data_IF_018455838036
#
_entry.id   IF_018455838036
#
_cell.length_a   1.000
_cell.length_b   1.000
_cell.length_c   1.000
_cell.angle_alpha   90.00
_cell.angle_beta   90.00
_cell.angle_gamma   90.00
#
_symmetry.space_group_name_H-M   'P 1'
#
loop_
_entity.id
_entity.type
_entity.pdbx_description
1 polymer ?
#
# COMPACT_ATOMS: atom_id res chain seq x y z
N UNK A 1 7.70 -13.41 -4.14
CA UNK A 1 8.13 -11.74 -4.50
C UNK A 1 8.02 -11.08 -3.61
N UNK A 2 6.76 -10.52 -3.48
CA UNK A 2 6.03 -9.68 -2.69
C UNK A 2 5.89 -10.47 -1.17
N UNK A 3 6.02 -11.44 -0.67
CA UNK A 3 5.69 -11.71 0.52
C UNK A 3 6.58 -10.77 1.88
N UNK A 4 6.10 -10.31 3.02
CA UNK A 4 6.80 -9.15 3.81
C UNK A 4 5.78 -8.21 3.88
N UNK A 5 6.49 -7.13 4.44
CA UNK A 5 6.18 -5.74 4.83
C UNK A 5 6.22 -4.79 3.58
N UNK A 6 5.19 -4.28 3.19
CA UNK A 6 5.50 -3.19 2.10
C UNK A 6 5.32 -1.75 2.73
N UNK A 7 5.56 -0.48 2.90
CA UNK A 7 5.30 0.36 3.11
C UNK A 7 4.05 1.03 2.17
N UNK A 8 2.67 1.48 2.11
CA UNK A 8 2.93 2.56 1.31
C UNK A 8 3.02 3.97 2.04
N UNK A 9 4.02 4.14 1.11
CA UNK A 9 4.33 5.44 1.71
C UNK A 9 3.48 6.93 1.43
N UNK A 10 3.94 7.44 2.38
CA UNK A 10 3.00 8.78 2.13
C UNK A 10 4.44 10.08 1.03
N UNK A 11 3.84 10.86 0.50
CA UNK A 11 4.08 11.78 -0.32
C UNK A 11 4.41 13.17 0.94
N UNK A 12 5.40 13.40 1.37
CA UNK A 12 5.83 14.24 2.35
C UNK A 12 5.50 16.18 1.51
N UNK A 13 5.31 16.50 1.46
CA UNK A 13 4.96 18.10 1.38
C UNK A 13 5.25 19.22 2.04
N UNK A 14 6.31 20.09 1.64
CA UNK A 14 6.53 21.24 2.02
C UNK A 14 6.27 22.85 1.21
N UNK A 15 5.30 23.27 1.32
CA UNK A 15 5.25 24.51 0.78
C UNK A 15 4.53 24.13 -0.66
N UNK A 16 3.35 23.04 -0.54
CA UNK A 16 3.07 22.74 -2.16
C UNK A 16 3.96 22.18 -2.91
N UNK A 17 4.71 21.61 -2.59
CA UNK A 17 5.87 20.92 -2.80
C UNK A 17 6.60 19.40 -2.41
N UNK A 18 7.08 18.70 -3.25
CA UNK A 18 7.84 16.88 -2.52
C UNK A 18 8.94 17.56 -1.76
N UNK A 19 8.63 17.41 -0.40
CA UNK A 19 9.83 17.14 0.73
C UNK A 19 10.77 16.50 0.28
N UNK A 20 11.80 16.46 -0.32
CA UNK A 20 12.63 15.67 -1.10
C UNK A 20 13.53 14.94 0.69
N UNK A 21 13.90 15.28 0.83
CA UNK A 21 14.85 15.26 2.24
C UNK A 21 13.45 14.56 3.21
N UNK A 22 12.25 14.89 3.35
CA UNK A 22 11.70 14.25 4.36
C UNK A 22 11.65 12.68 3.66
N UNK A 23 11.21 12.50 2.41
CA UNK A 23 10.68 11.34 1.72
C UNK A 23 12.33 10.19 1.63
N UNK A 24 13.05 10.97 1.43
CA UNK A 24 14.73 10.27 1.87
C UNK A 24 14.82 9.62 3.36
N UNK A 25 14.42 10.66 4.02
CA UNK A 25 14.97 10.01 5.79
C UNK A 25 13.49 9.42 6.28
N UNK A 26 12.27 9.01 5.30
CA UNK A 26 10.98 7.86 5.64
C UNK A 26 11.44 6.72 4.99
N UNK A 27 12.14 6.51 3.65
CA UNK A 27 12.11 5.34 2.97
C UNK A 27 13.31 4.93 3.75
N UNK A 28 14.69 5.71 4.41
CA UNK A 28 15.96 4.63 5.43
C UNK A 28 15.24 4.17 6.74
N UNK A 29 14.50 4.77 7.07
CA UNK A 29 13.53 4.79 8.45
C UNK A 29 12.62 3.26 8.21
N UNK A 30 12.26 3.27 7.17
CA UNK A 30 11.34 1.82 6.43
C UNK A 30 12.48 0.76 6.20
N UNK A 31 13.49 0.93 5.59
CA UNK A 31 14.24 0.26 5.61
C UNK A 31 15.27 -0.38 6.93
N UNK A 32 15.73 0.46 7.12
CA UNK A 32 16.37 0.23 8.63
C UNK A 32 15.57 -0.49 9.59
N UNK A 33 14.10 -0.44 9.81
CA UNK A 33 13.68 -1.22 10.29
C UNK A 33 12.57 -2.63 9.93
N UNK A 34 13.41 -3.26 9.19
CA UNK A 34 12.78 -4.56 8.39
C UNK A 34 11.70 -4.67 7.07
N UNK A 35 11.47 -3.27 6.87
CA UNK A 35 10.29 -3.24 6.17
C UNK A 35 11.12 -3.93 4.44
N UNK A 36 10.50 -4.87 3.58
CA UNK A 36 10.54 -5.03 2.64
C UNK A 36 10.81 -4.24 1.56
N UNK A 37 9.62 -3.84 0.95
CA UNK A 37 9.39 -2.99 0.12
C UNK A 37 8.52 -1.62 0.57
N UNK A 38 8.72 -0.31 -0.37
CA UNK A 38 8.32 0.52 -0.60
C UNK A 38 7.17 0.42 -1.50
N UNK A 39 6.03 1.39 -1.55
CA UNK A 39 4.93 1.38 -2.73
C UNK A 39 4.59 3.08 -2.68
N UNK A 40 5.76 3.87 -3.74
CA UNK A 40 5.45 5.43 -3.60
C UNK A 40 3.99 5.17 -4.65
N UNK A 41 3.45 6.74 -4.76
CA UNK A 41 2.53 6.70 -5.58
C UNK A 41 0.87 6.63 -5.88
N UNK A 42 0.95 5.17 -4.19
CA UNK A 42 -0.11 5.24 -4.09
C UNK A 42 -1.16 5.66 -3.72
N UNK A 43 -2.41 4.95 -2.63
CA UNK A 43 -3.44 6.24 -2.59
C UNK A 43 -3.37 6.62 -0.59
N UNK A 44 -1.96 6.37 -0.37
CA UNK A 44 -1.01 6.82 1.30
C UNK A 44 -0.37 8.12 0.26
N UNK A 45 -0.11 7.34 -0.73
CA UNK A 45 1.14 9.12 -1.04
C UNK A 45 0.21 9.43 -2.19
N UNK A 46 -0.91 9.73 -2.04
CA UNK A 46 -1.72 11.06 -2.59
C UNK A 46 -1.63 11.33 -4.04
N UNK A 47 -1.90 10.08 -4.86
CA UNK A 47 -1.35 10.26 -5.91
C UNK A 47 -2.48 10.62 -7.02
N UNK A 48 -4.01 10.99 -6.81
CA UNK A 48 -4.91 11.64 -7.27
C UNK A 48 -4.42 13.28 -7.35
N UNK A 49 -3.68 13.80 -6.80
CA UNK A 49 -2.92 15.33 -6.56
C UNK A 49 -1.08 15.42 -6.97
N UNK A 50 -0.82 14.13 -7.24
CA UNK A 50 0.61 14.35 -8.11
C UNK A 50 -0.71 14.60 -9.41
N UNK A 51 0.47 15.66 -10.11
CA UNK A 51 0.91 15.42 -11.62
C UNK A 51 1.65 14.09 -12.04
N UNK A 52 1.67 14.52 -13.51
CA UNK A 52 2.74 13.11 -13.96
C UNK A 52 3.98 13.79 -13.41
N UNK A 53 4.51 14.77 -13.73
CA UNK A 53 6.49 15.11 -13.55
C UNK A 53 6.28 14.82 -12.22
N UNK A 54 5.56 15.29 -11.17
CA UNK A 54 5.48 15.00 -9.95
C UNK A 54 5.21 13.82 -9.22
N UNK A 55 4.39 12.52 -10.23
CA UNK A 55 4.52 11.03 -10.07
C UNK A 55 6.12 10.13 -10.02
N UNK A 56 6.39 10.29 -11.39
CA UNK A 56 7.81 10.17 -11.98
C UNK A 56 8.78 11.19 -11.14
N UNK A 57 8.72 12.18 -10.92
CA UNK A 57 9.84 12.92 -9.75
C UNK A 57 10.10 11.73 -8.18
N UNK A 58 8.75 11.63 -8.15
CA UNK A 58 8.47 10.55 -6.50
C UNK A 58 9.08 9.29 -6.76
N UNK A 59 8.79 8.47 -7.72
CA UNK A 59 9.17 7.22 -8.11
C UNK A 59 10.66 7.10 -8.31
N UNK A 60 11.54 8.26 -9.34
CA UNK A 60 12.65 8.23 -9.26
C UNK A 60 13.61 8.59 -7.81
N UNK A 61 13.11 9.01 -7.03
CA UNK A 61 13.68 10.07 -5.93
C UNK A 61 13.28 8.00 -5.07
N UNK A 62 12.40 7.66 -5.40
CA UNK A 62 12.28 6.31 -4.05
C UNK A 62 12.65 4.97 -4.41
N UNK A 63 12.99 5.29 -6.00
CA UNK A 63 14.36 4.04 -6.37
C UNK A 63 15.52 4.51 -5.99
N UNK A 64 15.95 6.15 -6.48
CA UNK A 64 17.40 6.11 -6.10
C UNK A 64 17.77 6.04 -4.35
N UNK A 65 16.59 5.90 -3.33
CA UNK A 65 16.87 6.58 -2.30
C UNK A 65 16.94 5.24 -1.64
N UNK A 66 16.08 3.95 -2.17
CA UNK A 66 15.80 2.75 -1.72
C UNK A 66 17.31 1.81 -2.13
N UNK A 67 18.23 2.22 -2.89
CA UNK A 67 19.81 1.92 -3.45
C UNK A 67 19.22 0.35 -3.54
N UNK A 68 18.50 -0.09 -3.67
CA UNK A 68 18.37 -1.93 -4.09
C UNK A 68 17.91 -2.78 -2.71
N UNK A 69 17.73 -1.93 -1.79
CA UNK A 69 17.30 -2.77 -0.33
C UNK A 69 16.46 -3.24 0.11
N UNK A 70 15.56 -3.15 -1.22
CA UNK A 70 14.07 -3.81 -1.00
C UNK A 70 13.41 -3.55 -2.73
N UNK A 71 11.65 -4.02 -2.60
CA UNK A 71 11.04 -3.10 -3.31
C UNK A 71 10.56 -2.59 -4.01
N UNK A 72 10.74 -1.37 -4.80
CA UNK A 72 9.95 -0.30 -5.02
C UNK A 72 8.86 -0.54 -6.06
N UNK A 73 7.59 -0.24 -5.78
CA UNK A 73 6.35 -1.05 -6.32
C UNK A 73 5.71 0.54 -6.50
N UNK A 74 5.85 0.74 -7.75
CA UNK A 74 4.98 1.97 -8.10
C UNK A 74 3.83 2.21 -8.41
N UNK A 75 3.13 2.67 -7.89
CA UNK A 75 1.37 2.74 -7.87
C UNK A 75 0.97 3.69 -9.19
N UNK A 76 0.97 2.96 -9.56
CA UNK A 76 0.64 3.22 -11.40
C UNK A 76 -0.97 2.67 -11.91
N UNK A 77 -1.48 2.12 -11.28
CA UNK A 77 -3.16 2.36 -12.23
C UNK A 77 -3.38 3.44 -11.91
N UNK A 78 -4.34 3.06 -12.84
CA UNK A 78 -5.73 3.96 -13.42
C UNK A 78 -7.19 3.60 -13.55
N UNK A 79 -8.08 4.58 -13.61
CA UNK A 79 -9.12 4.17 -14.44
C UNK A 79 -9.26 4.31 -16.21
N UNK A 80 -8.27 4.50 -16.35
CA UNK A 80 -7.73 5.10 -17.70
C UNK A 80 -6.62 3.79 -18.32
N UNK A 81 -7.14 2.88 -19.25
CA UNK A 81 -5.97 1.99 -19.27
C UNK A 81 -4.86 2.49 -20.25
N UNK A 82 -4.90 3.46 -21.21
CA UNK A 82 -4.17 4.14 -21.66
C UNK A 82 -2.82 4.74 -20.24
N UNK A 83 -3.17 5.09 -19.59
CA UNK A 83 -2.80 5.75 -18.73
C UNK A 83 -1.40 5.19 -17.79
N UNK A 84 -2.88 4.05 -17.23
CA UNK A 84 -2.20 3.12 -16.75
C UNK A 84 -0.51 2.60 -17.15
N UNK A 85 -1.13 2.25 -18.41
CA UNK A 85 0.03 1.74 -19.48
C UNK A 85 1.33 2.57 -19.71
N UNK A 86 0.96 4.02 -19.96
CA UNK A 86 1.82 5.00 -19.75
C UNK A 86 2.73 5.31 -18.39
N UNK A 87 2.00 5.75 -17.32
CA UNK A 87 2.76 5.81 -16.19
C UNK A 87 3.08 3.90 -15.95
N UNK A 88 3.53 3.07 -16.05
CA UNK A 88 3.89 2.07 -15.68
C UNK A 88 4.75 1.63 -16.17
N UNK A 89 5.27 2.22 -17.77
CA UNK A 89 6.36 1.96 -18.48
C UNK A 89 7.50 3.20 -18.45
N UNK A 90 6.51 4.69 -17.95
CA UNK A 90 7.49 5.47 -17.26
C UNK A 90 7.86 5.04 -15.65
N UNK A 91 7.58 4.34 -15.00
CA UNK A 91 7.86 3.78 -13.50
C UNK A 91 8.49 2.51 -13.90
N UNK A 92 8.80 1.65 -14.87
CA UNK A 92 9.61 0.39 -15.31
C UNK A 92 10.88 1.75 -15.73
N UNK A 93 10.86 2.74 -16.35
CA UNK A 93 11.95 3.64 -16.98
C UNK A 93 12.46 4.00 -16.11
N UNK A 94 12.28 4.36 -14.64
CA UNK A 94 12.84 4.89 -13.61
C UNK A 94 13.33 3.86 -12.44
N UNK A 95 13.43 2.84 -13.22
CA UNK A 95 13.64 1.97 -12.34
C UNK A 95 13.07 1.06 -10.82
N UNK A 96 11.84 1.42 -11.04
CA UNK A 96 10.92 0.52 -10.17
C UNK A 96 10.92 -0.73 -10.57
N UNK A 97 11.04 -1.67 -9.35
CA UNK A 97 10.86 -3.04 -9.33
C UNK A 97 9.97 -4.39 -9.49
N UNK A 98 8.67 -3.35 -9.47
CA UNK A 98 7.22 -3.89 -9.73
C UNK A 98 5.90 -2.67 -9.75
N UNK A 99 5.01 -2.65 -10.02
CA UNK A 99 4.05 -1.65 -10.01
C UNK A 99 2.44 -2.56 -9.25
N UNK A 100 1.99 -1.70 -8.66
CA UNK A 100 0.83 -1.29 -8.00
C UNK A 100 -0.28 -1.37 -9.02
N UNK A 101 -1.48 -1.92 -9.35
CA UNK A 101 -2.27 -1.85 -10.53
C UNK A 101 -3.54 -1.55 -9.46
N UNK A 102 -4.30 -0.37 -9.49
CA UNK A 102 -5.61 -0.57 -8.78
C UNK A 102 -6.68 -1.06 -9.82
N UNK A 103 -7.91 -1.21 -9.27
CA UNK A 103 -9.38 -1.47 -9.73
C UNK A 103 -9.35 0.25 -10.26
N UNK A 104 -9.71 0.17 -11.38
CA UNK A 104 -10.74 1.20 -12.00
C UNK A 104 -11.74 1.98 -11.72
N UNK A 105 -11.69 2.81 -11.06
CA UNK A 105 -12.37 3.89 -10.22
C UNK A 105 -13.11 4.72 -10.79
N UNK A 106 -14.72 4.90 -10.42
CA UNK A 106 -15.62 6.00 -10.72
C UNK A 106 -16.21 5.40 -11.81
N UNK A 107 -15.54 5.04 -13.25
CA UNK A 107 -16.53 4.31 -14.53
C UNK A 107 -16.71 2.86 -14.41
N UNK A 108 -16.17 2.54 -13.46
CA UNK A 108 -16.69 0.82 -12.88
C UNK A 108 -16.86 -0.05 -14.04
N UNK A 109 -15.80 -0.68 -14.61
CA UNK A 109 -16.21 -1.24 -16.18
C UNK A 109 -16.47 -2.62 -15.59
N UNK A 110 -17.02 -3.32 -16.47
CA UNK A 110 -17.41 -4.61 -16.62
C UNK A 110 -16.45 -5.76 -16.31
N UNK A 111 -16.69 -7.22 -15.59
CA UNK A 111 -15.37 -7.96 -15.18
C UNK A 111 -14.75 -7.83 -16.29
N UNK A 112 -15.15 -8.49 -17.81
CA UNK A 112 -14.63 -8.20 -18.99
C UNK A 112 -13.85 -6.72 -19.14
N UNK A 113 -14.82 -5.80 -19.27
CA UNK A 113 -13.63 -4.44 -19.10
C UNK A 113 -12.51 -4.64 -17.87
N UNK A 114 -12.48 -4.91 -16.78
CA UNK A 114 -11.42 -5.21 -16.09
C UNK A 114 -10.01 -6.36 -16.55
N UNK A 115 -10.69 -7.77 -16.86
CA UNK A 115 -9.72 -8.52 -17.06
C UNK A 115 -8.95 -7.88 -18.44
N UNK A 116 -9.69 -7.22 -19.26
CA UNK A 116 -9.25 -6.65 -20.56
C UNK A 116 -8.17 -5.35 -20.44
N UNK A 117 -8.40 -4.33 -19.27
CA UNK A 117 -7.48 -3.12 -18.53
C UNK A 117 -6.34 -4.09 -18.10
N UNK A 118 -6.59 -4.81 -17.34
CA UNK A 118 -4.93 -5.46 -16.54
C UNK A 118 -4.49 -6.42 -17.54
N UNK A 119 -4.80 -7.04 -18.64
CA UNK A 119 -4.55 -7.47 -19.59
C UNK A 119 -3.48 -6.81 -20.71
N UNK A 120 -3.88 -5.67 -20.97
CA UNK A 120 -3.42 -4.76 -21.84
C UNK A 120 -2.27 -4.25 -21.16
N UNK A 121 -2.45 -3.65 -20.03
CA UNK A 121 -1.50 -3.12 -19.10
C UNK A 121 -0.10 -4.17 -18.79
N UNK A 122 -0.34 -5.35 -18.42
CA UNK A 122 0.61 -6.44 -18.59
C UNK A 122 1.54 -7.05 -19.77
N UNK A 123 0.73 -6.60 -20.58
CA UNK A 123 1.08 -6.96 -22.39
C UNK A 123 2.30 -5.70 -22.43
N UNK A 124 2.36 -4.65 -21.64
CA UNK A 124 3.39 -3.65 -22.19
C UNK A 124 3.88 -2.70 -21.10
N UNK A 125 4.50 -4.29 -19.92
CA UNK A 125 5.65 -3.84 -19.42
C UNK A 125 5.92 -5.23 -19.03
N UNK A 126 7.79 -5.33 -18.62
CA UNK A 126 8.53 -6.69 -17.81
C UNK A 126 7.96 -6.18 -16.47
N UNK A 127 7.42 -5.39 -15.71
CA UNK A 127 7.56 -5.74 -14.15
C UNK A 127 6.51 -6.46 -13.62
N UNK A 128 6.78 -6.84 -12.91
CA UNK A 128 5.76 -7.83 -11.76
C UNK A 128 4.67 -6.96 -11.32
N UNK A 129 3.51 -7.10 -11.37
CA UNK A 129 2.12 -6.73 -11.29
C UNK A 129 1.60 -7.10 -9.66
N UNK A 130 1.39 -6.37 -9.01
CA UNK A 130 0.22 -6.88 -7.62
C UNK A 130 -0.97 -5.74 -8.03
N UNK A 131 -2.02 -7.11 -8.45
CA UNK A 131 -3.41 -6.08 -8.90
C UNK A 131 -3.99 -5.62 -7.02
N UNK A 132 -5.08 -4.11 -7.28
CA UNK A 132 -4.97 -3.70 -5.91
C UNK A 132 -7.01 -3.35 -6.28
N UNK A 133 -7.11 -4.68 -5.29
CA UNK A 133 -8.69 -4.29 -4.51
C UNK A 133 -9.18 -4.02 -3.60
N UNK A 134 -9.82 -2.77 -3.66
CA UNK A 134 -10.37 -1.62 -2.76
C UNK A 134 -11.54 -1.03 -2.94
N UNK A 135 -12.91 -1.88 -3.00
CA UNK A 135 -14.26 -1.88 -3.37
C UNK A 135 -14.90 -0.93 -2.47
N UNK A 136 -14.23 -0.45 -1.70
CA UNK A 136 -14.73 0.98 -0.48
C UNK A 136 -14.47 2.17 -1.14
N UNK A 137 -13.79 2.22 -1.92
CA UNK A 137 -13.05 3.35 -3.02
C UNK A 137 -13.33 3.22 -4.00
N UNK A 138 -12.69 2.09 -4.65
CA UNK A 138 -13.27 2.04 -6.24
C UNK A 138 -15.16 2.05 -7.14
N UNK A 139 -15.71 1.55 -5.66
CA UNK A 139 -17.01 0.84 -6.08
C UNK A 139 -17.07 -0.13 -7.13
N UNK A 140 -16.59 -1.12 -7.20
CA UNK A 140 -15.67 -2.44 -7.75
C UNK A 140 -15.19 -3.01 -7.16
N UNK A 141 -15.30 -4.22 -7.08
CA UNK A 141 -14.12 -5.79 -6.70
C UNK A 141 -13.45 -6.18 -8.05
N UNK A 142 -12.24 -6.65 -7.86
CA UNK A 142 -11.51 -7.67 -8.80
C UNK A 142 -12.27 -8.84 -8.93
N UNK A 143 -13.36 -9.42 -9.76
CA UNK A 143 -14.19 -10.69 -9.34
C UNK A 143 -13.02 -11.96 -9.61
N UNK A 144 -12.71 -12.87 -8.69
CA UNK A 144 -12.53 -14.37 -8.39
C UNK A 144 -12.07 -14.55 -9.58
N UNK A 145 -13.41 -14.87 -10.84
CA UNK A 145 -13.35 -14.97 -12.29
C UNK A 145 -12.46 -14.57 -12.93
N UNK A 146 -12.64 -12.91 -12.86
CA UNK A 146 -11.19 -12.08 -13.61
C UNK A 146 -9.63 -12.82 -13.23
N UNK A 147 -9.64 -13.04 -11.66
CA UNK A 147 -8.14 -13.07 -10.98
C UNK A 147 -7.74 -14.17 -11.59
N UNK A 148 -8.56 -15.52 -11.78
CA UNK A 148 -8.53 -16.62 -11.92
C UNK A 148 -7.74 -16.94 -13.94
N UNK A 149 -8.43 -15.23 -14.64
CA UNK A 149 -8.16 -15.65 -15.92
C UNK A 149 -6.82 -14.97 -16.06
N UNK A 150 -6.52 -13.59 -15.31
CA UNK A 150 -5.50 -13.31 -15.22
C UNK A 150 -4.09 -13.84 -14.79
N UNK A 151 -4.02 -14.55 -13.58
CA UNK A 151 -3.23 -15.04 -13.33
C UNK A 151 -2.98 -16.37 -14.47
N UNK A 152 -3.76 -16.82 -15.33
CA UNK A 152 -3.59 -18.22 -16.15
C UNK A 152 -2.51 -17.37 -17.36
N UNK A 153 -3.50 -16.22 -18.02
CA UNK A 153 -2.92 -15.80 -19.29
C UNK A 153 -1.64 -14.14 -18.74
N UNK A 154 -1.45 -13.94 -18.08
CA UNK A 154 -0.84 -12.77 -17.69
C UNK A 154 0.05 -13.23 -16.60
N UNK A 155 1.95 -13.94 -17.32
CA UNK A 155 3.01 -14.10 -16.65
C UNK A 155 3.62 -13.24 -15.54
N UNK A 156 3.12 -12.02 -15.69
CA UNK A 156 3.75 -11.04 -15.06
C UNK A 156 3.03 -10.60 -13.77
N UNK A 157 1.63 -10.72 -13.82
CA UNK A 157 0.41 -11.07 -12.73
C UNK A 157 0.57 -11.43 -11.53
N UNK A 158 1.45 -11.47 -10.23
CA UNK A 158 1.94 -12.75 -9.37
C UNK A 158 0.85 -12.38 -8.18
N UNK A 159 0.46 -11.27 -8.03
CA UNK A 159 -0.34 -10.49 -6.32
C UNK A 159 -1.36 -10.11 -6.65
N UNK A 160 -1.99 -9.61 -5.27
CA UNK A 160 -3.64 -9.22 -5.22
C UNK A 160 -2.84 -8.63 -3.72
N UNK A 161 -3.40 -7.13 -3.51
CA UNK A 161 -3.21 -6.18 -2.66
C UNK A 161 -5.06 -6.48 -2.18
N UNK A 162 -5.31 -7.11 -1.64
CA UNK A 162 -6.66 -7.84 -1.32
C UNK A 162 -6.72 -6.48 0.05
N UNK A 163 -7.88 -5.66 -0.41
CA UNK A 163 -8.37 -5.09 0.75
C UNK A 163 -9.64 -4.54 0.63
N UNK A 164 -10.64 -5.57 0.59
CA UNK A 164 -12.27 -6.06 0.31
C UNK A 164 -12.81 -5.89 2.45
N UNK A 165 -11.68 -6.30 2.82
CA UNK A 165 -11.99 -6.72 4.32
C UNK A 165 -12.43 -8.03 4.66
N UNK A 166 -12.33 -8.88 3.68
CA UNK A 166 -12.98 -10.44 4.26
C UNK A 166 -11.83 -11.51 4.23
N UNK A 167 -11.23 -11.80 4.96
CA UNK A 167 -10.65 -12.99 5.27
C UNK A 167 -11.18 -14.17 4.27
N UNK A 168 -12.31 -14.62 4.38
CA UNK A 168 -12.93 -15.95 3.93
C UNK A 168 -12.55 -15.55 2.16
N UNK A 169 -12.26 -14.36 1.71
CA UNK A 169 -11.96 -14.23 0.41
C UNK A 169 -10.50 -14.88 0.19
N UNK A 170 -9.56 -14.30 0.85
CA UNK A 170 -8.39 -15.21 0.99
C UNK A 170 -8.23 -16.76 0.77
N UNK A 171 -9.00 -17.23 1.72
CA UNK A 171 -9.02 -18.33 1.83
C UNK A 171 -9.88 -19.23 -0.08
N UNK A 172 -10.89 -18.45 -0.73
CA UNK A 172 -11.25 -18.80 -1.72
C UNK A 172 -10.34 -18.52 -3.13
N UNK A 173 -9.40 -17.38 -2.64
CA UNK A 173 -8.50 -17.12 -3.48
C UNK A 173 -7.30 -18.10 -3.48
N UNK A 174 -7.05 -18.53 -2.66
CA UNK A 174 -6.18 -19.84 -2.16
C UNK A 174 -6.26 -21.13 -2.53
N UNK A 175 -7.79 -21.28 -3.01
CA UNK A 175 -8.25 -22.45 -3.49
C UNK A 175 -8.02 -22.59 -4.98
N UNK A 176 -8.72 -21.25 -5.20
CA UNK A 176 -8.84 -21.37 -7.19
C UNK A 176 -7.15 -20.47 -7.80
N UNK A 177 -6.54 -20.17 -7.12
CA UNK A 177 -5.32 -19.33 -7.61
C UNK A 177 -4.13 -20.39 -7.68
N UNK A 178 -3.31 -20.27 -8.62
CA UNK A 178 -2.04 -21.07 -8.39
C UNK A 178 -1.52 -20.61 -7.04
N UNK A 179 -0.80 -21.89 -6.53
CA UNK A 179 0.20 -21.72 -5.62
C UNK A 179 0.85 -20.98 -4.97
N UNK A 180 1.83 -20.26 -6.26
CA UNK A 180 2.71 -19.13 -6.11
C UNK A 180 2.00 -18.19 -6.37
N UNK A 181 0.57 -17.55 -6.71
CA UNK A 181 0.14 -16.75 -6.41
C UNK A 181 -0.16 -15.48 -4.98
N UNK A 182 0.46 -14.51 -4.97
CA UNK A 182 0.84 -13.79 -3.97
C UNK A 182 -0.38 -13.13 -3.30
N UNK A 183 -0.66 -13.76 -1.87
CA UNK A 183 -2.12 -12.31 -1.41
C UNK A 183 -1.54 -11.93 -0.96
N UNK A 184 -1.55 -10.15 -0.60
CA UNK A 184 -1.29 -9.71 0.54
C UNK A 184 -2.32 -8.94 1.15
N UNK A 185 -2.24 -8.32 2.49
CA UNK A 185 -3.53 -7.66 3.03
C UNK A 185 -3.21 -6.16 2.68
N UNK A 186 -4.58 -5.63 2.51
CA UNK A 186 -4.29 -4.06 2.36
C UNK A 186 -4.81 -3.13 3.64
N UNK A 187 -4.97 -3.77 4.65
CA UNK A 187 -5.96 -3.37 5.52
C UNK A 187 -4.76 -3.75 7.31
N UNK A 188 -3.93 -2.96 7.93
CA UNK A 188 -3.27 -3.04 8.77
C UNK A 188 -3.82 -4.30 10.21
N UNK A 189 -5.02 -3.71 10.01
CA UNK A 189 -5.76 -4.79 11.17
C UNK A 189 -6.51 -6.27 11.20
N UNK A 190 -6.56 -6.34 9.56
CA UNK A 190 -6.55 -7.62 9.01
C UNK A 190 -5.15 -8.47 8.77
N UNK A 191 -4.48 -7.72 8.85
CA UNK A 191 -2.91 -8.42 8.59
C UNK A 191 -2.89 -10.49 9.08
N UNK A 192 -3.19 -10.44 10.59
CA UNK A 192 -3.17 -11.55 11.23
C UNK A 192 -4.28 -12.17 10.71
N UNK A 193 -5.66 -12.18 10.68
CA UNK A 193 -6.67 -12.78 9.92
C UNK A 193 -6.53 -13.36 8.50
N UNK A 194 -6.07 -12.60 7.73
CA UNK A 194 -5.66 -12.59 6.09
C UNK A 194 -4.39 -14.04 6.23
N UNK A 195 -2.95 -13.61 6.79
CA UNK A 195 -2.19 -14.73 6.97
C UNK A 195 -2.32 -15.65 7.38
N UNK A 196 -3.07 -16.06 8.51
CA UNK A 196 -3.69 -17.19 8.54
C UNK A 196 -4.33 -17.74 8.22
N UNK A 197 -4.95 -17.22 7.14
CA UNK A 197 -5.59 -18.77 5.87
C UNK A 197 -5.00 -18.44 4.59
N UNK A 198 -3.28 -18.24 4.67
CA UNK A 198 -2.63 -17.82 2.96
C UNK A 198 -2.37 -16.94 2.72
N UNK A 199 -2.94 -15.66 2.97
CA UNK A 199 -1.92 -14.34 2.68
C UNK A 199 -0.45 -14.53 3.62
N UNK A 200 0.30 -13.29 2.68
CA UNK A 200 1.95 -13.46 2.77
C UNK A 200 2.48 -12.53 3.26
N UNK A 201 1.69 -11.32 3.40
CA UNK A 201 2.30 -10.14 4.22
C UNK A 201 1.52 -8.67 4.12
N UNK A 202 1.58 -7.87 4.26
CA UNK A 202 0.63 -6.37 3.81
C UNK A 202 1.82 -5.48 3.09
N UNK A 203 0.63 -5.00 2.39
CA UNK A 203 1.05 -3.40 2.02
C UNK A 203 0.11 -2.23 3.05
N UNK A 204 1.58 -1.68 3.96
CA UNK A 204 0.46 -1.16 5.41
C UNK A 204 0.71 0.45 5.05
N UNK A 205 -0.43 0.54 5.72
CA UNK A 205 -0.05 2.62 5.91
C UNK A 205 0.09 2.24 7.39
N UNK A 206 0.25 2.12 8.70
CA UNK A 206 0.38 2.08 9.87
C UNK A 206 1.69 1.65 10.11
N UNK A 207 2.93 0.78 8.63
CA UNK A 207 4.51 0.91 9.05
C UNK A 207 5.18 2.13 8.47
N UNK A 208 4.32 3.42 8.25
CA UNK A 208 5.29 4.99 7.87
C UNK A 208 5.28 5.35 9.24
N UNK A 209 4.68 4.74 10.69
CA UNK A 209 5.15 5.39 11.61
C UNK A 209 5.76 4.44 12.50
N UNK A 210 5.13 3.15 12.17
CA UNK A 210 5.66 1.47 13.34
C UNK A 210 6.21 0.67 12.40
N UNK A 211 7.36 1.01 11.78
CA UNK A 211 7.87 -0.28 10.56
C UNK A 211 8.61 -1.35 11.04
N UNK A 212 8.59 -1.08 12.20
CA UNK A 212 9.55 -2.34 12.90
C UNK A 212 8.63 -3.20 13.46
N UNK A 213 7.81 -3.14 14.43
CA UNK A 213 6.70 -3.52 15.14
C UNK A 213 5.94 -4.84 13.87
N UNK A 214 5.18 -3.74 13.26
CA UNK A 214 4.69 -4.45 11.94
C UNK A 214 5.31 -5.46 10.88
N UNK A 215 7.10 -5.04 10.40
CA UNK A 215 7.68 -6.15 9.87
C UNK A 215 8.14 -7.76 11.25
N UNK A 216 8.03 -7.02 12.45
CA UNK A 216 8.29 -8.21 13.08
C UNK A 216 6.48 -9.42 13.28
N UNK A 217 5.72 -8.36 13.09
CA UNK A 217 4.57 -8.95 13.19
C UNK A 217 4.19 -10.12 12.48
N UNK A 218 4.57 -9.53 11.01
CA UNK A 218 4.36 -10.14 9.69
C UNK A 218 5.96 -11.30 9.38
N UNK A 219 6.91 -10.89 9.98
CA UNK A 219 7.99 -11.82 9.97
C UNK A 219 7.69 -13.46 11.22
N UNK A 220 7.05 -12.95 12.41
CA UNK A 220 6.73 -14.14 12.73
C UNK A 220 5.50 -14.62 12.97
N UNK A 221 4.11 -14.06 11.46
CA UNK A 221 3.31 -14.80 11.11
C UNK A 221 3.98 -15.70 9.74
N UNK A 222 4.75 -15.31 8.94
CA UNK A 222 5.48 -16.06 8.04
C UNK A 222 6.32 -17.24 8.46
N UNK A 223 6.99 -17.10 9.97
CA UNK A 223 7.48 -18.61 10.44
C UNK A 223 6.58 -19.25 11.20
N UNK A 224 5.27 -19.01 11.15
CA UNK A 224 4.02 -19.85 11.90
C UNK A 224 3.93 -19.64 13.35
N UNK A 225 4.29 -18.45 13.85
CA UNK A 225 5.10 -17.89 15.33
C UNK A 225 3.38 -17.13 15.37
N UNK A 226 2.03 -17.26 15.46
CA UNK A 226 1.05 -16.64 15.28
C UNK A 226 0.78 -16.09 16.51
N UNK A 227 1.23 -16.64 17.60
CA UNK A 227 1.21 -16.58 18.92
C UNK A 227 1.55 -15.08 19.37
N UNK A 228 2.87 -14.93 18.79
CA UNK A 228 4.00 -13.71 19.27
C UNK A 228 3.20 -13.11 18.20
N UNK A 229 3.17 -12.99 17.00
CA UNK A 229 2.58 -11.87 16.09
C UNK A 229 0.66 -11.30 16.80
N UNK A 230 0.08 -11.93 17.47
CA UNK A 230 -0.93 -11.61 18.05
C UNK A 230 -0.53 -10.95 19.08
N UNK A 231 0.21 -10.94 19.92
CA UNK A 231 0.72 -9.90 20.74
C UNK A 231 1.08 -8.54 20.08
N UNK A 232 1.70 -8.53 19.15
CA UNK A 232 2.22 -7.04 18.45
C UNK A 232 0.58 -6.56 17.73
N UNK A 233 0.27 -7.67 17.34
CA UNK A 233 -1.24 -7.08 16.48
C UNK A 233 -2.53 -6.47 17.65
N UNK A 234 -2.40 -7.24 18.78
CA UNK A 234 -3.63 -6.80 19.79
C UNK A 234 -2.80 -4.84 20.57
N UNK A 235 -1.71 -5.15 20.71
CA UNK A 235 -0.77 -3.88 21.64
C UNK A 235 -1.11 -2.79 20.26
N UNK A 236 -1.14 -2.55 18.74
CA UNK A 236 -1.39 -1.64 18.08
C UNK A 236 -2.22 -1.43 17.58
N UNK A 237 -3.18 -2.31 17.53
CA UNK A 237 -4.81 -2.54 17.05
C UNK A 237 -5.19 -1.39 17.32
N UNK A 238 -5.00 -0.71 18.66
CA UNK A 238 -5.73 0.80 18.89
C UNK A 238 -5.65 2.03 17.87
N UNK A 239 -4.66 1.63 17.07
CA UNK A 239 -3.62 3.03 16.33
C UNK A 239 -4.14 1.88 15.04
N UNK A 240 -4.55 1.05 14.50
CA UNK A 240 -4.87 0.71 13.29
C UNK A 240 -6.77 1.21 13.23
N UNK A 241 -6.93 0.85 14.48
CA UNK A 241 -8.56 1.51 14.14
C UNK A 241 -8.75 3.16 14.24
N UNK A 242 -7.57 3.56 15.25
CA UNK A 242 -7.99 5.36 15.03
C UNK A 242 -7.51 5.80 13.55
N UNK A 243 -6.98 4.78 12.26
CA UNK A 243 -6.78 5.66 10.97
C UNK A 243 -7.83 5.16 10.55
N UNK A 244 -8.41 4.37 10.60
CA UNK A 244 -9.66 3.66 9.90
C UNK A 244 -11.18 4.93 10.76
N UNK A 245 -11.18 4.86 11.74
CA UNK A 245 -12.32 6.10 12.07
C UNK A 245 -12.06 7.69 11.75
N UNK A 246 -11.08 7.83 12.53
CA UNK A 246 -10.50 9.44 12.62
C UNK A 246 -10.80 9.77 11.15
N UNK A 247 -10.20 9.33 10.29
CA UNK A 247 -10.31 10.40 8.54
C UNK A 247 -10.04 9.23 7.54
N UNK A 248 -9.92 10.04 6.64
CA UNK A 248 -9.82 8.84 5.34
C UNK A 248 -8.09 9.07 5.35
N UNK A 249 -7.56 8.06 5.32
CA UNK A 249 -6.01 8.08 4.65
C UNK A 249 -6.16 8.37 3.57
N UNK A 250 -5.42 9.28 3.66
CA UNK A 250 -3.99 9.55 3.96
C UNK A 250 -4.18 10.86 5.17
N UNK A 251 -5.26 11.38 5.62
CA UNK A 251 -5.47 12.07 6.61
C UNK A 251 -4.33 11.60 7.68
N UNK A 252 -4.86 10.85 8.32
CA UNK A 252 -4.66 10.40 9.90
C UNK A 252 -3.06 9.95 10.29
N UNK A 253 -2.40 9.38 9.22
CA UNK A 253 -1.25 8.75 9.01
C UNK A 253 -0.12 9.82 8.97
N UNK A 254 -0.42 10.74 7.92
CA UNK A 254 0.20 12.29 7.85
C UNK A 254 0.40 13.12 9.14
N UNK A 255 -0.65 13.16 9.51
CA UNK A 255 -0.94 13.83 11.12
C UNK A 255 -0.15 13.32 12.29
N UNK A 256 -0.08 11.65 11.94
CA UNK A 256 0.65 10.78 12.91
C UNK A 256 2.41 11.73 12.52
N UNK A 257 2.57 10.75 11.82
CA UNK A 257 3.94 11.51 11.34
C UNK A 257 4.60 13.15 11.75
N UNK A 258 3.35 13.59 11.11
CA UNK A 258 4.01 14.81 11.94
C UNK A 258 3.89 15.41 13.49
N UNK A 259 3.32 14.80 14.12
CA UNK A 259 3.66 14.91 15.18
C UNK A 259 4.69 13.98 15.69
N UNK A 260 5.21 12.82 14.89
CA UNK A 260 6.50 12.53 15.42
C UNK A 260 7.50 13.06 14.78
N UNK A 261 7.68 13.60 13.92
CA UNK A 261 8.37 14.52 13.44
C UNK A 261 8.64 14.25 12.53
N UNK A 262 8.06 13.13 11.67
CA UNK A 262 9.03 12.42 10.28
C UNK A 262 8.86 13.63 9.19
N UNK A 263 7.75 13.62 9.15
CA UNK A 263 7.45 15.41 8.03
C UNK A 263 6.29 16.53 8.52
N UNK A 264 5.91 17.27 7.60
CA UNK A 264 4.69 17.94 7.98
C UNK A 264 3.66 17.50 7.59
N UNK A 265 2.34 17.67 8.07
CA UNK A 265 1.01 17.28 8.17
C UNK A 265 0.35 17.98 6.99
N UNK A 266 1.08 18.79 5.69
CA UNK A 266 0.62 19.29 4.49
C UNK A 266 0.02 18.61 3.81
N UNK A 267 -1.25 19.00 3.45
CA UNK A 267 -2.08 17.92 2.68
C UNK A 267 -2.40 18.43 1.03
N UNK A 268 -2.82 17.96 0.12
CA UNK A 268 -3.19 18.87 -0.85
C UNK A 268 -4.87 18.38 -1.06
N UNK A 269 -5.68 19.59 -1.42
CA UNK A 269 -6.80 19.10 -1.58
C UNK A 269 -7.37 18.46 -2.74
N UNK A 270 -8.28 17.42 -2.65
CA UNK A 270 -9.13 18.20 -1.80
C UNK A 270 -9.29 17.27 -0.25
N UNK A 271 -8.42 16.93 -0.13
CA UNK A 271 -7.79 16.65 1.82
C UNK A 271 -7.62 17.94 2.40
N UNK A 272 -8.06 17.77 3.60
CA UNK A 272 -7.90 18.50 4.75
C UNK A 272 -7.64 18.34 5.65
N UNK A 273 -6.76 18.95 6.62
CA UNK A 273 -6.27 18.66 7.89
C UNK A 273 -7.18 18.06 8.57
N UNK A 274 -7.32 17.23 10.09
CA UNK A 274 -8.21 16.70 10.69
C UNK A 274 -8.36 17.82 12.01
N UNK A 275 -9.81 17.23 12.05
CA UNK A 275 -10.64 18.37 13.13
C UNK A 275 -9.48 18.19 14.88
N UNK A 276 -9.46 19.51 15.58
CA UNK A 276 -8.61 19.35 16.69
C UNK A 276 -8.83 18.53 17.43
N UNK A 277 -10.16 18.39 17.25
CA UNK A 277 -10.51 16.88 18.55
C UNK A 277 -9.87 15.24 18.33
N UNK A 278 -10.12 15.34 16.99
CA UNK A 278 -9.33 14.28 16.54
C UNK A 278 -7.98 14.47 16.45
N UNK A 279 -7.42 15.06 16.40
CA UNK A 279 -5.95 15.11 16.54
C UNK A 279 -5.55 14.71 18.14
N UNK A 280 -6.64 15.58 18.97
CA UNK A 280 -6.28 15.22 20.66
C UNK A 280 -6.65 13.63 20.25
N UNK A 281 -7.59 13.20 20.13
CA UNK A 281 -7.65 11.30 20.00
C UNK A 281 -6.54 10.42 19.31
N UNK A 282 -5.79 11.15 18.32
CA UNK A 282 -4.88 10.54 17.68
C UNK A 282 -3.59 10.43 18.86
N UNK A 283 -3.10 11.86 19.46
CA UNK A 283 -2.50 12.32 20.16
C UNK A 283 -2.40 11.06 21.57
N UNK A 284 -3.18 10.86 21.94
CA UNK A 284 -3.76 10.20 23.22
C UNK A 284 -3.02 8.45 22.71
N UNK A 285 -4.02 8.53 21.64
CA UNK A 285 -3.77 7.05 21.17
C UNK A 285 -1.71 6.66 21.09
N UNK A 286 -0.97 7.64 20.64
CA UNK A 286 0.22 7.55 19.87
C UNK A 286 0.55 7.28 21.52
N UNK A 287 0.58 8.29 22.13
CA UNK A 287 0.73 8.73 24.07
C UNK A 287 1.17 6.92 24.56
N UNK A 288 -0.51 6.09 24.42
CA UNK A 288 -0.53 5.05 25.61
C UNK A 288 0.13 4.25 24.69
N UNK A 289 0.65 4.42 23.37
CA UNK A 289 1.69 3.35 23.24
C UNK A 289 2.70 3.40 22.58
N UNK A 290 3.19 4.90 23.00
CA UNK A 290 4.40 5.04 23.66
C UNK A 290 5.42 5.52 22.05
N UNK A 291 4.67 5.76 21.39
CA UNK A 291 5.24 6.17 19.74
C UNK A 291 5.60 7.49 20.05
N UNK A 292 5.24 8.56 20.61
CA UNK A 292 5.47 10.06 21.12
C UNK A 292 5.47 10.35 22.64
N UNK A 293 6.14 10.84 23.33
CA UNK A 293 6.18 11.48 24.22
C UNK A 293 5.00 11.91 25.01
#
# INVERSE_FOLDING_TARGET
MFAGTHTAIVTPFRNGQIDEAALKSIIDFQFDNGVTGVVPCGTTGESPTLDYDEHEQVVKLTVEFAKGRGIVMAGTGSNSTREAIELTQEAEAAGATASLQVAPYYNKPTPEGLYQHFKAIADNTNLPLMLYSIPGRCGIEIGLDVLVRLAENCPNIRSIKEAGGNPERVSQMKQILPADFEIMSGDDGLTLPFMSVGGVGIVSVASNLIPKPISEMVQLALKGDYASALQIHTKYYPLFAAFLKLSTNPIPIKTAMALAGHCTDELRLPLVGMEPEKIAELTATMKKLGIIG
#
